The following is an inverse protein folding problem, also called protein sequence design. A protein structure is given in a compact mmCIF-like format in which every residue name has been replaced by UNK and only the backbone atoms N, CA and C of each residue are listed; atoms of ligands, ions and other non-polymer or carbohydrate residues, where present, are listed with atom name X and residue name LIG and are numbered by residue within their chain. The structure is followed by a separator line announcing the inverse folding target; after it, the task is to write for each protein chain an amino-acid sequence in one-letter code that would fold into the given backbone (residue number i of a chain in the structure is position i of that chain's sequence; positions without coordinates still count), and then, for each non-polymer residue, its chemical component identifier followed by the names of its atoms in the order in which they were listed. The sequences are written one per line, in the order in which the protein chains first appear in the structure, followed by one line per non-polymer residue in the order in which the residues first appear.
data_IF_507353387125
#
_entry.id   IF_507353387125
#
_cell.length_a   1.000
_cell.length_b   1.000
_cell.length_c   1.000
_cell.angle_alpha   90.00
_cell.angle_beta   90.00
_cell.angle_gamma   90.00
#
_symmetry.space_group_name_H-M   'P 1'
#
loop_
_entity.id
_entity.type
_entity.pdbx_description
1 polymer ?
#
# COMPACT_ATOMS: atom_id res chain seq x y z
N UNK A 1 3.29 -10.20 -5.22
CA UNK A 1 3.22 -10.51 -3.48
C UNK A 1 4.95 -10.17 -2.65
N UNK A 2 4.95 -11.11 -2.84
CA UNK A 2 6.50 -10.83 -2.65
C UNK A 2 7.28 -10.04 -2.15
N UNK A 3 7.77 -9.39 -3.31
CA UNK A 3 8.49 -8.02 -3.17
C UNK A 3 7.83 -7.10 -2.96
N UNK A 4 6.27 -6.61 -2.56
CA UNK A 4 5.85 -5.97 -1.81
C UNK A 4 5.69 -6.13 -0.05
N UNK A 5 5.87 -7.52 0.05
CA UNK A 5 6.56 -7.91 1.55
C UNK A 5 7.53 -7.64 1.45
N UNK A 6 8.37 -8.25 0.78
CA UNK A 6 10.13 -7.34 1.40
C UNK A 6 10.25 -5.92 2.03
N UNK A 7 9.54 -5.15 0.84
CA UNK A 7 9.50 -3.77 1.10
C UNK A 7 8.51 -3.39 2.52
N UNK A 8 7.53 -4.22 2.70
CA UNK A 8 6.94 -3.80 3.92
C UNK A 8 8.15 -4.40 4.89
N UNK A 9 8.69 -5.06 5.20
CA UNK A 9 9.86 -5.47 6.21
C UNK A 9 11.09 -4.20 6.03
N UNK A 10 11.18 -4.03 4.86
CA UNK A 10 12.37 -2.76 4.76
C UNK A 10 11.56 -1.57 5.65
N UNK A 11 10.03 -1.61 5.26
CA UNK A 11 10.06 -0.07 6.12
C UNK A 11 10.04 -0.02 7.86
N UNK A 12 9.72 -1.60 7.61
CA UNK A 12 9.89 -1.98 9.68
C UNK A 12 11.53 -1.66 10.08
N UNK A 13 12.29 -1.43 9.64
CA UNK A 13 13.18 -1.60 9.57
C UNK A 13 13.73 0.23 9.73
N UNK A 14 13.00 0.96 9.09
CA UNK A 14 12.97 2.46 9.10
C UNK A 14 12.36 2.91 10.15
N UNK A 15 11.32 2.06 10.75
CA UNK A 15 10.93 2.37 11.67
C UNK A 15 9.54 2.85 11.47
N UNK A 16 8.99 2.76 10.34
CA UNK A 16 7.71 3.25 9.46
C UNK A 16 6.48 1.64 10.09
N UNK A 17 5.14 1.77 9.74
CA UNK A 17 4.28 0.69 9.67
C UNK A 17 4.56 0.11 8.04
N UNK A 18 4.70 -1.44 8.81
CA UNK A 18 5.22 -1.99 7.25
C UNK A 18 3.72 -2.41 6.48
N UNK A 19 4.14 -1.78 5.40
CA UNK A 19 3.55 -0.94 4.04
C UNK A 19 3.88 -1.74 2.89
N UNK A 20 4.18 -2.48 1.89
CA UNK A 20 5.16 -2.53 0.65
C UNK A 20 3.95 -2.49 -0.79
N UNK A 21 4.56 -1.90 -1.45
CA UNK A 21 3.37 -1.40 -2.78
C UNK A 21 4.92 -2.45 -3.97
N UNK A 22 4.01 -2.56 -5.40
CA UNK A 22 5.06 -2.60 -6.43
C UNK A 22 3.55 -2.46 -7.46
N UNK A 23 4.29 -1.89 -8.51
CA UNK A 23 3.07 -1.85 -9.97
C UNK A 23 3.81 -3.03 -11.16
N UNK A 24 2.60 -3.03 -11.20
CA UNK A 24 3.29 -4.11 -12.53
C UNK A 24 2.80 -4.04 -13.74
N UNK A 25 3.62 -3.94 -15.12
CA UNK A 25 3.10 -3.91 -16.23
C UNK A 25 2.01 -4.71 -16.69
N UNK A 26 1.90 -4.71 -18.14
CA UNK A 26 1.13 -6.17 -18.76
C UNK A 26 1.54 -7.15 -18.92
N UNK A 27 3.18 -6.75 -19.00
CA UNK A 27 4.08 -8.70 -19.53
C UNK A 27 4.26 -8.77 -17.86
N UNK A 28 3.95 -8.58 -17.12
CA UNK A 28 4.49 -9.05 -15.34
C UNK A 28 5.07 -8.24 -14.92
N UNK A 29 6.10 -7.22 -15.23
CA UNK A 29 7.36 -6.41 -14.95
C UNK A 29 7.09 -5.87 -14.05
N UNK A 30 7.82 -5.56 -13.11
CA UNK A 30 7.75 -4.88 -12.15
C UNK A 30 8.57 -3.20 -12.67
N UNK A 31 7.40 -2.07 -12.41
CA UNK A 31 7.43 -1.10 -13.27
C UNK A 31 8.15 0.23 -11.84
N UNK A 32 7.54 -0.22 -11.14
CA UNK A 32 7.41 0.88 -9.81
C UNK A 32 7.36 -0.13 -8.57
N UNK A 33 8.54 0.66 -7.58
CA UNK A 33 8.21 0.12 -6.33
C UNK A 33 8.06 0.98 -5.08
N UNK A 34 7.21 0.62 -3.69
CA UNK A 34 7.62 1.67 -2.57
C UNK A 34 7.19 0.71 -1.61
N UNK A 35 7.62 1.58 -0.43
CA UNK A 35 7.37 1.43 0.93
C UNK A 35 6.79 2.73 1.72
N UNK A 36 6.23 2.60 2.76
CA UNK A 36 5.93 3.52 3.89
C UNK A 36 7.19 4.40 4.49
N UNK A 37 7.40 5.32 3.85
CA UNK A 37 8.24 6.68 4.51
C UNK A 37 7.29 7.42 5.28
N UNK A 38 6.33 7.60 5.60
CA UNK A 38 5.56 8.96 6.20
C UNK A 38 6.82 9.20 7.65
N UNK A 39 7.04 8.09 8.35
CA UNK A 39 7.86 8.42 9.54
C UNK A 39 9.09 8.80 9.16
N UNK A 40 9.96 8.22 8.35
CA UNK A 40 11.45 8.54 8.06
C UNK A 40 11.80 9.56 7.17
N UNK A 41 10.73 9.88 6.59
CA UNK A 41 10.93 11.31 5.08
C UNK A 41 9.88 12.85 5.97
N UNK A 42 8.90 12.28 7.20
CA UNK A 42 8.27 13.34 7.58
C UNK A 42 6.81 13.50 6.16
N UNK A 43 7.06 12.68 5.49
CA UNK A 43 5.94 13.20 4.52
C UNK A 43 4.47 12.40 4.63
N UNK A 44 3.59 13.38 4.78
CA UNK A 44 2.13 13.04 5.23
C UNK A 44 1.50 11.91 4.07
N UNK A 45 1.78 12.01 3.05
CA UNK A 45 1.81 11.30 1.53
C UNK A 45 2.49 10.30 1.36
N UNK A 46 3.23 9.93 2.48
CA UNK A 46 4.37 8.83 1.87
C UNK A 46 4.41 7.16 1.87
N UNK A 47 2.99 7.37 1.43
CA UNK A 47 2.66 5.90 1.75
C UNK A 47 3.32 5.19 0.39
N UNK A 48 3.24 3.79 0.67
CA UNK A 48 4.06 2.74 -0.25
C UNK A 48 3.07 3.00 -1.63
N UNK A 49 1.66 3.14 -1.88
CA UNK A 49 1.41 3.01 -3.23
C UNK A 49 1.85 4.39 -3.54
N UNK A 50 1.52 5.11 -2.89
CA UNK A 50 1.63 6.98 -4.12
C UNK A 50 3.05 6.73 -4.40
N UNK A 51 3.87 6.22 -3.85
CA UNK A 51 5.46 6.17 -4.08
C UNK A 51 5.47 5.37 -5.42
N UNK A 52 5.16 4.12 -5.37
CA UNK A 52 5.12 3.00 -6.05
C UNK A 52 4.43 3.55 -7.66
N UNK A 53 3.30 4.06 -7.60
CA UNK A 53 2.33 4.67 -8.44
C UNK A 53 3.36 5.66 -9.18
N UNK A 54 3.85 6.28 -8.30
CA UNK A 54 5.45 7.45 -8.83
C UNK A 54 6.10 7.35 -9.91
N UNK A 55 6.84 5.71 -8.90
CA UNK A 55 7.85 5.56 -9.57
C UNK A 55 7.80 4.72 -10.76
N UNK A 56 6.39 4.10 -10.86
CA UNK A 56 5.96 3.11 -12.22
C UNK A 56 5.75 5.02 -13.10
N UNK A 57 4.98 5.66 -13.06
CA UNK A 57 5.09 6.68 -13.96
C UNK A 57 6.02 7.23 -14.11
N UNK A 58 6.49 7.25 -13.71
CA UNK A 58 8.29 8.07 -14.19
C UNK A 58 9.23 6.19 -14.87
N UNK A 59 8.91 5.81 -14.91
CA UNK A 59 9.57 4.48 -15.88
C UNK A 59 8.98 4.47 -17.07
N UNK A 60 7.92 4.98 -16.90
CA UNK A 60 6.98 4.61 -18.22
C UNK A 60 7.40 5.92 -19.13
N UNK A 61 7.31 6.87 -18.50
CA UNK A 61 7.09 8.73 -18.50
C UNK A 61 5.87 8.74 -19.29
N UNK A 62 4.59 8.20 -18.06
CA UNK A 62 3.12 8.73 -18.87
C UNK A 62 2.52 8.60 -17.59
N UNK A 63 1.98 9.53 -16.86
CA UNK A 63 0.81 9.28 -15.87
C UNK A 63 -0.13 8.38 -15.88
N UNK A 64 -0.75 8.13 -16.85
CA UNK A 64 -1.45 6.94 -17.39
C UNK A 64 -1.19 5.18 -17.06
N UNK A 65 -1.10 4.71 -16.25
CA UNK A 65 -0.82 3.02 -16.13
C UNK A 65 -2.03 2.06 -16.35
N UNK A 66 -2.74 2.56 -17.26
CA UNK A 66 -3.55 1.65 -17.88
C UNK A 66 -2.70 0.40 -18.27
N UNK A 67 -3.55 -0.70 -18.07
CA UNK A 67 -2.94 -2.21 -18.23
C UNK A 67 -1.86 -3.09 -17.23
N UNK A 68 -1.74 -1.58 -16.13
CA UNK A 68 -0.99 -2.08 -15.25
C UNK A 68 -1.65 -2.67 -13.92
N UNK A 69 -1.20 -3.43 -12.82
CA UNK A 69 -1.61 -3.56 -11.81
C UNK A 69 -1.08 -3.08 -10.38
N UNK A 70 -1.61 -2.64 -9.64
CA UNK A 70 -0.97 -2.09 -8.36
C UNK A 70 -1.53 -3.02 -7.38
N UNK A 71 0.22 -3.74 -6.57
CA UNK A 71 0.07 -5.26 -5.69
C UNK A 71 0.42 -4.34 -4.14
N UNK A 72 -0.41 -4.50 -3.21
CA UNK A 72 -0.35 -3.78 -1.96
C UNK A 72 -0.10 -4.78 -0.48
N UNK A 73 0.19 -4.69 0.45
CA UNK A 73 0.36 -5.47 1.72
C UNK A 73 -0.76 -5.20 2.66
N UNK A 74 -1.14 -3.83 2.15
CA UNK A 74 -2.46 -3.39 3.00
C UNK A 74 -3.48 -2.78 2.07
N UNK A 75 -4.24 -2.71 2.34
CA UNK A 75 -6.00 -2.36 1.80
C UNK A 75 -5.52 -0.59 1.42
N UNK A 76 -5.59 -0.23 0.77
CA UNK A 76 -5.07 1.16 0.18
C UNK A 76 -6.39 2.44 0.90
N UNK A 77 -5.89 3.12 1.55
CA UNK A 77 -6.74 4.24 2.11
C UNK A 77 -7.21 5.05 1.32
N UNK A 78 -8.17 6.52 1.56
CA UNK A 78 -9.26 6.70 0.62
C UNK A 78 -7.96 8.17 -0.06
N UNK A 79 -6.92 8.19 0.29
CA UNK A 79 -5.83 8.59 -0.27
C UNK A 79 -5.27 7.72 -1.48
N UNK A 80 -4.60 7.17 -1.01
CA UNK A 80 -4.14 5.88 -2.15
C UNK A 80 -5.18 5.59 -2.83
N UNK A 81 -6.38 4.94 -2.82
CA UNK A 81 -7.53 4.48 -3.63
C UNK A 81 -8.02 5.49 -4.45
N UNK A 82 -7.56 6.80 -4.44
CA UNK A 82 -7.88 7.68 -5.11
C UNK A 82 -7.05 8.14 -5.84
N UNK A 83 -5.67 8.33 -5.66
CA UNK A 83 -4.34 7.97 -6.11
C UNK A 83 -4.42 6.62 -7.47
N UNK A 84 -4.62 5.10 -6.86
CA UNK A 84 -4.69 4.17 -8.08
C UNK A 84 -5.58 4.52 -8.69
N UNK A 85 -6.87 5.29 -8.85
CA UNK A 85 -7.70 5.62 -9.77
C UNK A 85 -7.58 6.75 -10.85
N UNK A 86 -6.98 7.62 -10.44
CA UNK A 86 -6.24 8.89 -11.09
C UNK A 86 -5.24 8.39 -12.24
N UNK A 87 -4.56 7.33 -11.16
CA UNK A 87 -3.28 6.93 -12.49
C UNK A 87 -4.23 5.81 -13.20
N UNK A 88 -4.93 5.42 -13.40
CA UNK A 88 -5.69 4.41 -14.70
C UNK A 88 -5.34 2.87 -14.56
N UNK A 89 -4.46 2.47 -13.27
CA UNK A 89 -4.70 1.02 -12.95
C UNK A 89 -5.97 0.47 -12.99
N UNK A 90 -5.57 -0.78 -13.81
CA UNK A 90 -6.81 -1.65 -14.51
C UNK A 90 -7.06 -2.84 -13.05
N UNK A 91 -6.18 -2.83 -11.67
CA UNK A 91 -6.52 -3.72 -10.58
C UNK A 91 -5.61 -2.97 -9.30
N UNK A 92 -6.01 -3.64 -8.52
CA UNK A 92 -5.37 -3.73 -7.41
C UNK A 92 -5.75 -5.15 -6.74
N UNK A 93 -4.18 -5.54 -6.46
CA UNK A 93 -4.31 -6.67 -5.54
C UNK A 93 -3.84 -6.56 -3.82
N UNK A 94 -4.51 -6.62 -3.15
CA UNK A 94 -4.38 -6.14 -2.07
C UNK A 94 -4.55 -7.92 -0.61
N UNK A 95 -3.26 -7.65 -0.08
CA UNK A 95 -3.31 -8.13 0.95
C UNK A 95 -4.46 -8.52 2.37
N UNK A 96 -3.78 -8.07 2.91
CA UNK A 96 -4.89 -7.53 4.33
C UNK A 96 -5.87 -6.61 4.19
N UNK A 97 -7.02 -6.79 4.77
CA UNK A 97 -8.15 -5.56 4.32
C UNK A 97 -7.88 -4.74 5.89
N UNK A 98 -7.79 -3.38 5.73
CA UNK A 98 -7.86 -2.69 6.78
C UNK A 98 -9.35 -2.11 7.72
N UNK A 99 -9.57 -2.52 8.77
CA UNK A 99 -10.89 -2.17 9.19
C UNK A 99 -11.54 -0.56 9.47
N UNK A 100 -10.30 -0.14 9.79
CA UNK A 100 -10.24 1.40 10.03
C UNK A 100 -9.99 2.61 9.22
N UNK A 101 -9.20 2.27 8.15
CA UNK A 101 -9.04 3.42 6.81
C UNK A 101 -8.97 2.51 5.15
N UNK A 102 -9.47 1.14 5.53
CA UNK A 102 -9.50 0.71 4.11
C UNK A 102 -10.95 1.55 3.74
N UNK A 103 -10.54 1.55 1.91
CA UNK A 103 -11.15 2.63 0.95
C UNK A 103 -11.82 1.70 -0.04
N UNK A 104 -11.24 0.36 -0.06
CA UNK A 104 -11.32 -0.60 -1.30
C UNK A 104 -12.46 -1.84 -0.80
N UNK A 105 -13.10 -1.44 0.10
CA UNK A 105 -14.39 -2.65 0.23
C UNK A 105 -14.78 -2.54 1.98
N UNK A 106 -13.49 -2.39 2.75
CA UNK A 106 -13.63 -2.24 4.33
C UNK A 106 -14.72 -1.28 4.61
N UNK A 107 -14.09 -0.08 4.93
CA UNK A 107 -14.78 1.57 5.24
C UNK A 107 -15.42 2.13 3.92
N UNK A 108 -14.56 2.45 3.43
CA UNK A 108 -14.96 3.13 1.93
C UNK A 108 -14.96 2.08 0.86
N UNK A 109 -15.59 1.83 -0.45
CA UNK A 109 -15.53 1.46 -1.48
C UNK A 109 -15.12 2.07 -3.17
N UNK A 110 -14.04 3.10 -3.15
CA UNK A 110 -14.09 4.17 -3.79
C UNK A 110 -13.90 3.97 -5.66
N UNK A 111 -13.28 2.21 -5.81
CA UNK A 111 -12.87 1.66 -6.94
C UNK A 111 -13.82 1.29 -7.79
N UNK A 112 -15.14 1.10 -6.49
CA UNK A 112 -16.46 0.35 -7.00
C UNK A 112 -17.54 1.62 -7.12
N UNK A 113 -17.28 2.95 -6.23
CA UNK A 113 -18.23 4.34 -6.83
C UNK A 113 -19.05 4.23 -8.23
N UNK A 114 -20.13 4.07 -8.03
CA UNK A 114 -20.80 4.82 -9.49
C UNK A 114 -20.66 5.96 -9.82
N UNK A 115 -20.12 6.87 -9.24
CA UNK A 115 -19.66 7.91 -9.52
C UNK A 115 -18.24 8.28 -10.59
N UNK A 116 -17.34 7.02 -10.40
CA UNK A 116 -15.79 6.62 -10.70
C UNK A 116 -15.95 6.93 -12.20
N UNK A 117 -15.29 8.27 -12.20
CA UNK A 117 -15.11 7.68 -14.14
C UNK A 117 -14.06 6.76 -15.05
N UNK A 118 -12.92 5.93 -13.86
CA UNK A 118 -12.64 4.74 -14.17
C UNK A 118 -12.87 4.01 -13.43
N UNK A 119 -12.88 2.67 -13.70
CA UNK A 119 -13.12 1.09 -12.62
C UNK A 119 -12.05 0.81 -12.37
N UNK A 120 -11.64 0.51 -11.68
CA UNK A 120 -10.31 -0.94 -10.78
C UNK A 120 -10.71 -1.53 -10.14
N UNK A 121 -10.50 -2.94 -10.62
CA UNK A 121 -10.92 -4.52 -10.52
C UNK A 121 -10.15 -4.49 -8.78
N UNK A 122 -10.96 -5.22 -8.10
CA UNK A 122 -10.29 -5.11 -6.14
C UNK A 122 -10.14 -6.98 -6.54
N UNK A 123 -9.01 -7.37 -5.94
CA UNK A 123 -8.63 -8.54 -5.97
C UNK A 123 -7.92 -8.27 -4.33
N UNK A 124 -8.69 -9.09 -3.65
CA UNK A 124 -8.73 -8.46 -1.69
C UNK A 124 -7.74 -10.43 -1.04
N UNK A 125 -7.64 -9.96 -0.46
CA UNK A 125 -7.20 -11.51 0.81
C UNK A 125 -5.90 -12.26 0.20
N UNK A 126 -5.21 -11.73 -1.04
CA UNK A 126 -3.88 -12.53 -1.17
C UNK A 126 -2.94 -12.55 -0.48
N UNK A 127 -2.48 -13.62 0.07
CA UNK A 127 -1.54 -14.05 1.46
C UNK A 127 -1.64 -13.22 2.36
N UNK A 128 -2.81 -12.92 2.96
CA UNK A 128 -3.74 -12.28 3.99
C UNK A 128 -2.51 -12.71 5.57
N UNK A 129 -2.66 -13.49 5.47
CA UNK A 129 -2.08 -13.80 6.82
C UNK A 129 -0.34 -13.57 7.00
N UNK A 130 0.11 -13.38 5.78
CA UNK A 130 1.58 -12.91 6.15
C UNK A 130 1.07 -11.35 6.49
N UNK A 131 0.72 -10.82 5.14
CA UNK A 131 0.58 -9.06 5.63
C UNK A 131 0.30 -8.95 6.71
N UNK A 132 -0.92 -9.41 7.31
CA UNK A 132 -0.82 -9.27 9.11
C UNK A 132 -0.01 -9.30 10.03
N UNK A 133 0.24 -10.31 9.49
CA UNK A 133 1.63 -10.92 10.68
C UNK A 133 2.14 -9.54 10.89
N UNK A 134 2.74 -8.70 9.15
CA UNK A 134 3.88 -7.94 9.47
C UNK A 134 3.49 -6.71 10.89
N UNK A 135 1.70 -6.58 10.41
CA UNK A 135 1.67 -5.35 11.04
C UNK A 135 1.93 -5.58 12.42
N UNK A 136 0.63 -6.62 12.88
CA UNK A 136 0.98 -7.23 14.43
C UNK A 136 1.89 -7.19 14.96
N UNK A 137 2.82 -7.79 14.26
CA UNK A 137 4.35 -7.41 14.95
C UNK A 137 5.27 -6.32 15.30
N UNK A 138 4.73 -5.21 14.43
CA UNK A 138 5.53 -4.40 14.52
C UNK A 138 4.59 -3.54 16.05
N UNK A 139 3.28 -3.47 15.22
CA UNK A 139 2.42 -2.72 16.47
C UNK A 139 2.55 -3.60 18.28
N UNK A 140 2.79 -4.67 18.13
CA UNK A 140 3.41 -5.72 19.58
C UNK A 140 4.61 -5.06 19.67
N UNK A 141 5.60 -4.81 19.23
CA UNK A 141 6.73 -4.31 19.40
C UNK A 141 6.63 -3.07 20.07
N UNK A 142 6.20 -2.00 19.82
CA UNK A 142 5.91 -0.63 19.71
C UNK A 142 5.53 -0.58 21.20
N UNK A 143 4.35 -1.31 21.76
CA UNK A 143 3.71 -1.68 22.87
C UNK A 143 4.86 -1.72 24.06
N UNK A 144 5.41 -3.06 23.35
CA UNK A 144 6.53 -3.24 24.72
C UNK A 144 7.59 -1.84 24.85
N UNK A 145 8.51 -1.88 23.51
CA UNK A 145 9.21 -0.49 23.71
C UNK A 145 8.51 0.51 24.67
N UNK A 146 7.24 1.12 24.76
CA UNK A 146 6.86 1.78 25.40
C UNK A 146 6.45 2.16 26.81
N UNK A 147 6.62 0.67 27.00
CA UNK A 147 6.81 0.64 28.97
C UNK A 147 7.12 1.93 29.43
N UNK A 148 6.97 2.01 30.33
CA UNK A 148 6.78 3.36 31.54
C UNK A 148 8.40 2.95 31.78
N UNK A 149 9.13 4.30 31.68
CA UNK A 149 10.26 4.24 32.38
C UNK A 149 9.74 4.29 33.99
N UNK A 150 10.47 3.13 34.64
CA UNK A 150 10.16 3.38 36.08
C UNK A 150 11.30 4.63 36.67
N UNK A 151 10.21 5.40 36.66
CA UNK A 151 11.09 6.59 37.71
C UNK A 151 11.26 6.59 38.92
N UNK A 152 12.25 5.99 39.55
CA UNK A 152 13.08 6.45 40.80
C UNK A 152 12.07 7.92 41.66
#
# INVERSE_FOLDING_TARGET
MDRALELAAEATADGDVPVGAVVVDPDGVVIGEGRNTRERDGDPAGHAEVLALRAAAQQLGEWRLQGCILVVTLEPCPMCAGALMLARVDRVVLGAWDPKLGACGSVWDLPRDRRATHRVEVLGGVREPECQRLLVDFFVDRREGTGPAEGE
#
